data_IF_136397031252
#
_entry.id   IF_136397031252
#
_cell.length_a   1.000
_cell.length_b   1.000
_cell.length_c   1.000
_cell.angle_alpha   90.00
_cell.angle_beta   90.00
_cell.angle_gamma   90.00
#
_symmetry.space_group_name_H-M   'P 1'
#
loop_
_entity.id
_entity.type
_entity.pdbx_description
1 polymer ?
#
# COMPACT_ATOMS: atom_id res chain seq x y z
N UNK A 1 20.27 -4.87 12.47
CA UNK A 1 21.13 -3.17 12.03
C UNK A 1 19.81 -2.08 11.52
N UNK A 2 19.31 -0.85 12.07
CA UNK A 2 18.65 -0.21 11.57
C UNK A 2 19.39 0.76 10.41
N UNK A 3 19.21 0.21 9.26
CA UNK A 3 20.11 0.74 8.11
C UNK A 3 19.47 2.54 8.12
N UNK A 4 20.25 3.98 8.38
CA UNK A 4 20.12 4.73 8.52
C UNK A 4 20.51 5.60 7.14
N UNK A 5 19.40 6.46 6.70
CA UNK A 5 20.09 7.24 5.33
C UNK A 5 20.85 8.05 5.76
N UNK A 6 21.97 8.39 5.03
CA UNK A 6 22.69 9.46 5.37
C UNK A 6 22.28 10.81 4.69
N UNK A 7 22.94 12.23 5.46
CA UNK A 7 22.14 13.18 5.02
C UNK A 7 22.09 13.67 3.10
N UNK A 8 23.07 13.07 2.83
CA UNK A 8 22.40 13.06 1.09
C UNK A 8 21.83 12.35 0.41
N UNK A 9 21.14 10.74 1.29
CA UNK A 9 20.39 10.13 0.86
C UNK A 9 18.61 10.88 1.03
N UNK A 10 18.62 11.88 2.54
CA UNK A 10 18.12 12.11 3.16
C UNK A 10 16.98 13.28 2.34
N UNK A 11 18.22 13.74 1.69
CA UNK A 11 18.06 14.95 0.63
C UNK A 11 17.37 14.75 -0.68
N UNK A 12 18.13 13.33 -1.09
CA UNK A 12 17.44 12.98 -1.98
C UNK A 12 16.16 12.76 -2.29
N UNK A 13 15.81 11.59 -1.34
CA UNK A 13 14.44 11.40 -0.88
C UNK A 13 13.77 12.77 -0.56
N UNK A 14 13.86 13.28 -0.13
CA UNK A 14 12.54 14.68 0.31
C UNK A 14 12.54 15.04 -0.64
N UNK A 15 13.72 15.76 -1.71
CA UNK A 15 13.28 16.07 -3.10
C UNK A 15 12.48 15.45 -4.45
N UNK A 16 12.54 14.05 -4.53
CA UNK A 16 11.79 13.06 -4.91
C UNK A 16 10.54 12.65 -4.18
N UNK A 17 9.63 12.79 -2.83
CA UNK A 17 8.76 13.41 -2.27
C UNK A 17 8.14 14.56 -2.06
N UNK A 18 8.69 15.81 -3.27
CA UNK A 18 8.39 16.60 -3.39
C UNK A 18 7.76 16.71 -4.74
N UNK A 19 8.48 16.01 -5.30
CA UNK A 19 8.20 15.80 -7.14
C UNK A 19 9.26 14.90 -7.48
N UNK A 20 8.74 13.53 -7.96
CA UNK A 20 9.41 12.47 -8.31
C UNK A 20 9.65 12.65 -10.49
N UNK A 21 9.64 13.61 -11.05
CA UNK A 21 8.95 13.96 -12.38
C UNK A 21 11.05 14.51 -12.62
N UNK A 22 11.48 15.00 -11.93
CA UNK A 22 13.28 15.60 -12.28
C UNK A 22 13.94 14.68 -12.45
N UNK A 23 14.69 15.01 -13.67
CA UNK A 23 15.25 14.02 -14.40
C UNK A 23 16.57 14.26 -13.11
N UNK A 24 17.42 13.23 -13.77
CA UNK A 24 18.91 12.65 -12.67
C UNK A 24 19.48 14.32 -12.57
N UNK A 25 20.09 14.73 -13.90
CA UNK A 25 20.52 15.66 -14.09
C UNK A 25 20.27 16.93 -13.16
N UNK A 26 18.70 17.43 -13.12
CA UNK A 26 17.87 18.41 -12.29
C UNK A 26 18.49 18.04 -10.92
N UNK A 27 18.12 16.67 -10.45
CA UNK A 27 18.54 16.63 -9.12
C UNK A 27 20.16 16.99 -8.73
N UNK A 28 20.83 16.13 -9.52
CA UNK A 28 22.55 16.99 -9.24
C UNK A 28 23.37 18.19 -9.33
N UNK A 29 21.78 19.28 -10.19
CA UNK A 29 22.24 20.22 -9.90
C UNK A 29 22.07 21.05 -8.79
N UNK A 30 20.20 20.89 -8.14
CA UNK A 30 19.51 20.79 -6.71
C UNK A 30 20.53 20.82 -5.46
N UNK A 31 20.82 19.52 -6.00
CA UNK A 31 22.02 18.61 -4.64
C UNK A 31 23.38 19.33 -4.54
N UNK A 32 23.58 19.79 -5.70
CA UNK A 32 24.98 20.18 -5.88
C UNK A 32 26.03 18.90 -5.61
N UNK A 33 25.97 18.05 -6.66
CA UNK A 33 26.73 16.87 -6.33
C UNK A 33 26.59 16.33 -8.10
N UNK A 34 27.88 15.47 -8.40
CA UNK A 34 27.95 14.67 -9.85
C UNK A 34 26.44 14.08 -9.99
N UNK A 35 26.36 13.91 -11.00
CA UNK A 35 25.30 12.96 -12.03
C UNK A 35 25.75 11.82 -11.45
N UNK A 36 26.53 10.91 -11.93
CA UNK A 36 26.98 9.78 -11.19
C UNK A 36 27.01 9.12 -9.76
N UNK A 37 27.08 10.62 -9.03
CA UNK A 37 26.56 9.99 -7.57
C UNK A 37 25.24 10.00 -7.14
N UNK A 38 24.73 10.69 -7.83
CA UNK A 38 22.99 10.97 -7.18
C UNK A 38 22.47 9.73 -8.35
N UNK A 39 23.00 9.15 -9.12
CA UNK A 39 22.29 7.55 -9.98
C UNK A 39 22.97 6.78 -9.25
N UNK A 40 24.07 6.71 -8.04
CA UNK A 40 24.64 5.43 -7.65
C UNK A 40 23.74 5.62 -6.29
N UNK A 41 23.52 6.82 -5.90
CA UNK A 41 22.68 7.02 -4.51
C UNK A 41 21.28 6.08 -4.99
N UNK A 42 20.44 6.33 -5.50
CA UNK A 42 19.32 6.43 -6.27
C UNK A 42 18.75 4.80 -6.37
N UNK A 43 20.06 4.41 -7.07
CA UNK A 43 19.94 2.42 -7.31
C UNK A 43 20.07 2.04 -6.24
N UNK A 44 21.26 2.38 -5.36
CA UNK A 44 21.14 1.93 -4.05
C UNK A 44 20.20 1.87 -2.79
N UNK A 45 19.47 2.88 -3.51
CA UNK A 45 18.20 3.33 -2.28
C UNK A 45 17.08 2.12 -2.96
N UNK A 46 17.04 2.37 -4.20
CA UNK A 46 15.81 1.20 -4.50
C UNK A 46 16.43 -0.37 -4.67
N UNK A 47 17.62 -1.02 -4.66
CA UNK A 47 17.87 -1.84 -4.46
C UNK A 47 18.19 -2.39 -3.31
N UNK A 48 17.85 -1.45 -2.11
CA UNK A 48 17.97 -2.28 -0.77
C UNK A 48 16.40 -2.00 -0.16
N UNK A 49 15.14 -1.78 -1.17
CA UNK A 49 14.02 -1.36 -0.82
C UNK A 49 13.85 0.04 -0.10
N UNK A 50 14.44 0.86 0.04
CA UNK A 50 14.61 2.05 1.32
C UNK A 50 14.02 2.76 0.15
N UNK A 51 13.51 2.36 -1.00
CA UNK A 51 12.63 3.80 -1.40
C UNK A 51 11.67 2.97 -2.66
N UNK A 52 10.95 3.52 -2.88
CA UNK A 52 10.24 3.06 -4.26
C UNK A 52 9.55 4.60 -5.23
N UNK A 53 9.48 4.18 -5.85
CA UNK A 53 8.83 5.33 -7.16
C UNK A 53 7.89 5.24 -7.67
N UNK A 54 6.54 5.65 -7.17
CA UNK A 54 5.61 4.48 -7.82
C UNK A 54 4.31 6.00 -8.63
N UNK A 55 3.35 5.86 -8.97
CA UNK A 55 1.97 6.68 -9.56
C UNK A 55 1.16 6.69 -8.17
N UNK A 56 1.00 8.29 -7.73
CA UNK A 56 -0.16 8.02 -7.18
C UNK A 56 -1.53 8.71 -7.58
N UNK A 57 -2.86 7.74 -7.16
CA UNK A 57 -3.83 7.90 -8.61
C UNK A 57 -4.68 8.61 -6.81
N UNK A 58 -5.45 10.34 -6.92
CA UNK A 58 -6.31 10.24 -5.96
C UNK A 58 -7.90 9.86 -6.06
N UNK A 59 -7.53 9.18 -4.79
CA UNK A 59 -9.12 8.25 -5.01
C UNK A 59 -10.39 8.84 -4.54
N UNK A 60 -10.25 10.12 -4.49
CA UNK A 60 -11.33 10.70 -4.54
C UNK A 60 -12.55 11.12 -5.84
N UNK A 61 -11.36 11.16 -6.80
CA UNK A 61 -11.82 11.96 -8.01
C UNK A 61 -11.77 9.93 -8.97
N UNK A 62 -11.66 9.09 -8.29
CA UNK A 62 -12.16 7.67 -8.20
C UNK A 62 -13.14 6.77 -8.12
N UNK A 63 -14.41 7.16 -8.42
CA UNK A 63 -16.14 7.06 -7.66
C UNK A 63 -16.07 5.49 -7.73
N UNK A 64 -15.32 4.80 -8.82
CA UNK A 64 -15.27 3.35 -9.20
C UNK A 64 -14.23 2.15 -8.11
N UNK A 65 -13.92 2.80 -7.46
CA UNK A 65 -12.91 2.47 -6.18
C UNK A 65 -13.41 2.25 -5.34
N UNK A 66 -13.27 1.15 -4.50
CA UNK A 66 -14.52 1.22 -3.03
C UNK A 66 -13.08 0.85 -1.86
N UNK A 67 -12.31 1.94 -1.17
CA UNK A 67 -11.48 1.86 -0.24
C UNK A 67 -11.85 1.14 1.43
N UNK A 68 -11.73 0.23 1.84
CA UNK A 68 -12.06 0.19 3.47
C UNK A 68 -10.57 -0.23 4.03
N UNK A 69 -10.52 -0.39 5.34
CA UNK A 69 -9.53 -0.38 6.33
C UNK A 69 -10.52 -1.58 7.38
N UNK A 70 -9.44 -2.63 7.27
CA UNK A 70 -10.18 -3.54 8.09
C UNK A 70 -9.01 -4.32 9.04
N UNK A 71 -9.65 -4.39 10.38
CA UNK A 71 -9.36 -3.89 11.98
C UNK A 71 -9.42 -5.50 12.32
N UNK A 72 -8.19 -6.10 12.97
CA UNK A 72 -8.26 -8.36 12.52
C UNK A 72 -7.67 -7.67 14.16
N UNK A 73 -7.89 -9.04 14.77
CA UNK A 73 -7.41 -9.66 15.61
C UNK A 73 -7.11 -10.71 15.63
N UNK A 74 -5.80 -11.49 15.84
CA UNK A 74 -5.48 -12.55 15.97
C UNK A 74 -5.22 -13.20 16.42
N UNK A 75 -5.28 -15.06 16.46
CA UNK A 75 -4.84 -16.05 17.28
C UNK A 75 -3.32 -16.00 17.89
N UNK A 76 -2.91 -15.27 19.37
CA UNK A 76 -1.97 -14.99 19.78
C UNK A 76 -0.56 -14.02 18.98
N UNK A 77 -0.72 -13.04 20.01
CA UNK A 77 0.33 -12.11 19.27
C UNK A 77 1.37 -11.89 19.06
N UNK A 78 2.28 -13.31 19.00
CA UNK A 78 3.36 -13.48 18.59
C UNK A 78 3.32 -14.00 16.93
N UNK A 79 2.49 -14.14 16.19
CA UNK A 79 2.30 -14.16 14.88
C UNK A 79 0.82 -13.27 14.21
N UNK A 80 0.88 -12.11 14.80
CA UNK A 80 0.50 -11.20 13.86
C UNK A 80 0.95 -10.60 12.61
N UNK A 81 2.59 -10.57 12.86
CA UNK A 81 3.34 -10.46 12.20
C UNK A 81 3.39 -11.24 10.42
N UNK A 82 3.72 -12.50 11.10
CA UNK A 82 3.36 -13.48 9.56
C UNK A 82 2.07 -13.21 8.83
N UNK A 83 0.90 -13.75 9.84
CA UNK A 83 -0.18 -13.04 9.44
C UNK A 83 -0.23 -11.83 8.28
N UNK A 84 0.03 -10.59 8.79
CA UNK A 84 0.16 -9.30 8.17
C UNK A 84 1.07 -9.46 6.73
N UNK A 85 2.01 -9.94 7.14
CA UNK A 85 2.59 -10.62 5.97
C UNK A 85 1.84 -11.15 4.73
N UNK A 86 1.34 -12.60 5.31
CA UNK A 86 0.87 -12.99 3.89
C UNK A 86 -0.54 -12.29 3.12
N UNK A 87 -0.65 -11.56 4.47
CA UNK A 87 -2.28 -10.40 4.55
C UNK A 87 -1.78 -9.49 2.89
N UNK A 88 -0.71 -8.98 3.40
CA UNK A 88 -0.04 -7.53 2.72
C UNK A 88 0.25 -8.25 1.00
N UNK A 89 0.13 -9.53 0.74
CA UNK A 89 0.75 -10.33 -0.06
C UNK A 89 -0.51 -10.62 -1.45
N UNK A 90 -1.86 -10.32 -0.34
CA UNK A 90 -3.17 -10.37 -1.62
C UNK A 90 -3.40 -9.29 -2.51
N UNK A 91 -3.65 -8.97 -4.17
CA UNK A 91 -3.60 -8.35 -4.84
C UNK A 91 -4.74 -7.42 -4.83
N UNK A 92 -5.27 -6.92 -3.51
CA UNK A 92 -6.50 -5.60 -3.18
C UNK A 92 -5.54 -5.09 -1.92
N UNK A 93 -4.55 -5.30 -1.82
CA UNK A 93 -3.89 -4.66 -0.61
C UNK A 93 -3.23 -3.95 -0.39
N UNK A 94 -3.33 -2.55 0.29
CA UNK A 94 -2.30 -1.42 -0.28
C UNK A 94 -1.28 -1.77 0.92
N UNK A 95 -1.56 -2.25 1.79
CA UNK A 95 -0.55 -1.89 3.43
C UNK A 95 -1.40 -3.10 4.59
N UNK A 96 -0.79 -3.81 5.21
CA UNK A 96 -1.25 -4.42 6.09
C UNK A 96 -0.05 -4.19 7.36
N UNK A 97 -0.76 -3.37 8.57
CA UNK A 97 0.31 -3.14 9.82
C UNK A 97 -0.26 -4.30 10.76
N UNK A 98 0.92 -4.28 11.96
CA UNK A 98 1.13 -4.63 13.18
C UNK A 98 0.88 -3.05 13.95
N UNK A 99 -0.24 -3.53 14.78
CA UNK A 99 -0.47 -2.38 15.29
C UNK A 99 -0.71 -2.54 17.35
N UNK A 100 -0.87 -1.79 17.97
CA UNK A 100 -1.23 -1.57 19.57
C UNK A 100 -2.95 -1.39 19.63
N UNK A 101 -3.39 -1.56 20.51
CA UNK A 101 -4.86 -1.51 20.65
C UNK A 101 -5.78 -2.14 20.64
N UNK A 102 -7.28 -1.68 19.71
CA UNK A 102 -8.24 -2.93 20.05
C UNK A 102 -7.89 -3.78 19.25
N UNK A 103 -7.10 -3.78 17.68
CA UNK A 103 -6.77 -4.93 17.00
C UNK A 103 -5.04 -5.04 16.60
N UNK A 104 -5.19 -6.42 16.17
CA UNK A 104 -3.57 -6.22 16.68
C UNK A 104 -3.14 -6.16 14.76
N UNK A 105 -3.89 -6.55 13.78
CA UNK A 105 -3.77 -5.84 12.78
C UNK A 105 -4.67 -5.05 11.82
N UNK A 106 -4.05 -3.64 11.40
CA UNK A 106 -4.92 -3.30 10.23
C UNK A 106 -4.40 -3.61 9.03
N UNK A 107 -5.42 -3.78 7.98
CA UNK A 107 -5.23 -3.68 6.51
C UNK A 107 -5.95 -2.01 5.95
N UNK A 108 -5.31 -1.96 4.97
CA UNK A 108 -5.82 -0.94 3.79
C UNK A 108 -6.05 -1.74 2.81
N UNK A 109 -7.63 -1.85 1.78
CA UNK A 109 -7.70 -2.12 1.61
C UNK A 109 -8.59 -1.27 0.06
N UNK A 110 -8.04 -1.63 -1.11
CA UNK A 110 -8.86 -1.02 -2.28
C UNK A 110 -9.10 -1.92 -3.35
N UNK A 111 -10.52 -1.85 -3.91
CA UNK A 111 -11.32 -2.45 -4.60
C UNK A 111 -11.62 -1.91 -5.79
N UNK A 112 -11.68 -2.49 -7.18
CA UNK A 112 -12.12 -2.10 -8.44
C UNK A 112 -13.53 -3.04 -8.28
N UNK A 113 -14.64 -2.61 -8.51
CA UNK A 113 -15.45 -3.51 -8.18
C UNK A 113 -16.94 -2.91 -7.27
N UNK A 114 -17.75 -3.81 -7.30
CA UNK A 114 -18.50 -3.71 -6.33
C UNK A 114 -19.13 -4.14 -4.72
N UNK A 115 -19.43 -3.59 -3.83
CA UNK A 115 -19.67 -4.37 -3.09
C UNK A 115 -19.94 -5.15 -2.54
N UNK A 116 -19.89 -6.42 -3.27
CA UNK A 116 -19.98 -7.57 -2.87
C UNK A 116 -18.41 -8.30 -3.02
N UNK A 117 -18.04 -7.51 -4.25
CA UNK A 117 -16.19 -7.78 -4.09
C UNK A 117 -15.48 -7.47 -2.83
N UNK A 118 -16.15 -6.49 -2.28
CA UNK A 118 -15.73 -6.31 -1.04
C UNK A 118 -15.79 -6.66 0.10
N UNK A 119 -16.85 -7.64 -0.01
CA UNK A 119 -17.24 -8.16 1.12
C UNK A 119 -16.87 -9.31 0.55
N UNK A 120 -16.53 -10.39 -0.42
CA UNK A 120 -16.15 -11.54 -0.36
C UNK A 120 -14.49 -11.00 0.23
N UNK A 121 -13.47 -9.82 -0.46
CA UNK A 121 -12.45 -10.18 0.03
C UNK A 121 -12.46 -10.04 1.73
N UNK A 122 -12.84 -9.44 2.06
CA UNK A 122 -13.03 -8.76 3.29
C UNK A 122 -13.43 -10.00 4.75
N UNK A 123 -14.61 -11.13 4.29
CA UNK A 123 -14.51 -11.84 4.80
C UNK A 123 -14.60 -13.51 4.35
N UNK A 124 -14.14 -13.89 3.14
CA UNK A 124 -13.25 -15.10 2.61
C UNK A 124 -12.02 -14.66 2.52
N UNK A 125 -11.51 -13.70 1.31
CA UNK A 125 -9.80 -13.90 1.22
C UNK A 125 -9.00 -13.25 2.53
N UNK A 126 -9.39 -12.48 3.17
CA UNK A 126 -8.20 -11.43 3.80
C UNK A 126 -8.17 -13.18 4.76
N UNK A 127 -9.60 -13.35 6.05
CA UNK A 127 -9.21 -14.39 6.64
C UNK A 127 -8.69 -15.51 6.20
N UNK A 128 -8.55 -16.34 4.92
CA UNK A 128 -8.25 -17.52 4.77
C UNK A 128 -6.46 -16.91 4.07
N UNK A 129 -6.59 -15.92 4.17
CA UNK A 129 -4.90 -15.50 3.78
C UNK A 129 -3.69 -16.09 5.53
N UNK A 130 -4.89 -16.79 6.58
CA UNK A 130 -4.41 -17.11 7.84
C UNK A 130 -4.17 -18.54 7.68
N UNK A 131 -3.85 -18.80 8.77
CA UNK A 131 -4.11 -20.80 9.33
C UNK A 131 -5.35 -20.65 9.54
N UNK A 132 -6.28 -21.79 9.56
CA UNK A 132 -7.53 -21.63 9.98
C UNK A 132 -7.51 -21.76 11.38
N UNK A 133 -8.42 -20.61 12.03
CA UNK A 133 -8.44 -19.90 13.55
C UNK A 133 -7.64 -19.09 13.81
N UNK A 134 -6.21 -18.75 12.81
CA UNK A 134 -5.64 -17.25 13.27
C UNK A 134 -6.30 -16.04 13.16
N UNK A 135 -7.23 -15.66 12.38
CA UNK A 135 -8.39 -15.18 12.23
C UNK A 135 -9.26 -14.97 13.40
N UNK A 136 -9.40 -14.03 14.46
CA UNK A 136 -10.59 -14.41 15.58
C UNK A 136 -11.79 -13.59 15.53
N UNK A 137 -11.55 -12.18 14.56
CA UNK A 137 -12.20 -11.34 14.75
C UNK A 137 -11.83 -10.88 13.45
N UNK A 138 -12.69 -10.09 12.72
CA UNK A 138 -12.46 -9.25 11.37
C UNK A 138 -13.75 -8.03 11.91
N UNK A 139 -13.37 -6.26 11.54
CA UNK A 139 -14.04 -5.54 11.58
C UNK A 139 -13.77 -4.86 10.33
N UNK A 140 -14.65 -4.59 9.15
CA UNK A 140 -14.12 -3.82 8.17
C UNK A 140 -14.89 -2.26 8.03
N UNK A 141 -14.26 -1.16 7.65
CA UNK A 141 -14.56 -0.09 7.65
C UNK A 141 -14.75 0.56 6.71
N UNK A 142 -15.72 0.60 5.19
CA UNK A 142 -15.95 1.14 3.76
C UNK A 142 -16.07 2.79 4.59
N UNK A 143 -14.79 2.93 3.36
CA UNK A 143 -14.27 4.88 3.90
C UNK A 143 -15.41 5.07 2.95
N UNK A 144 -16.77 5.89 3.49
CA UNK A 144 -17.39 6.49 2.77
C UNK A 144 -17.04 8.30 2.45
N UNK A 145 -15.73 8.67 2.25
CA UNK A 145 -15.65 9.92 1.84
C UNK A 145 -13.97 9.63 2.11
N UNK A 146 -12.63 10.16 1.46
CA UNK A 146 -11.44 10.59 1.44
C UNK A 146 -11.45 11.48 1.33
N UNK A 147 -10.29 12.77 2.25
CA UNK A 147 -9.42 14.25 1.68
C UNK A 147 -8.25 14.36 1.53
N UNK A 148 -7.77 13.85 0.56
CA UNK A 148 -6.19 14.55 -0.04
C UNK A 148 -6.05 12.35 0.14
N UNK A 149 -6.15 11.60 -0.41
CA UNK A 149 -5.98 10.25 -0.24
C UNK A 149 -5.68 9.82 -1.39
N UNK A 150 -4.26 9.70 -1.72
CA UNK A 150 -3.51 9.47 -2.81
C UNK A 150 -3.29 8.38 -2.20
N UNK A 151 -2.87 7.22 -3.42
CA UNK A 151 -2.63 5.91 -3.20
C UNK A 151 -2.20 4.79 -4.38
N UNK A 152 -0.99 4.25 -4.25
CA UNK A 152 -0.63 3.35 -5.37
C UNK A 152 -1.89 2.28 -5.40
N UNK A 153 -1.96 1.95 -6.43
CA UNK A 153 -3.46 1.13 -6.58
C UNK A 153 -2.63 -0.52 -6.57
N UNK A 154 -3.20 -1.28 -6.09
CA UNK A 154 -2.94 -2.59 -5.76
C UNK A 154 -2.97 -3.21 -7.31
N UNK A 155 -2.15 -4.35 -7.26
CA UNK A 155 -2.07 -5.22 -8.87
C UNK A 155 -4.04 -5.39 -8.94
N UNK A 156 -4.75 -6.06 -8.06
CA UNK A 156 -6.18 -6.93 -8.42
C UNK A 156 -6.92 -5.56 -9.08
N UNK A 157 -6.69 -3.90 -8.71
CA UNK A 157 -7.11 -2.86 -9.37
C UNK A 157 -6.66 -2.86 -10.98
N UNK A 158 -6.05 -3.45 -11.62
CA UNK A 158 -5.46 -3.10 -12.82
C UNK A 158 -6.04 -4.61 -13.76
N UNK A 159 -6.63 -5.62 -13.12
CA UNK A 159 -6.86 -6.67 -13.65
C UNK A 159 -8.28 -6.39 -14.97
N UNK A 160 -8.20 -6.91 -16.36
CA UNK A 160 -9.46 -6.63 -16.87
C UNK A 160 -10.32 -7.38 -16.82
N UNK A 161 -10.31 -8.55 -16.16
CA UNK A 161 -11.31 -9.03 -15.43
C UNK A 161 -12.44 -8.74 -14.47
N UNK A 162 -12.61 -7.16 -14.38
CA UNK A 162 -13.67 -7.07 -13.86
C UNK A 162 -14.87 -7.08 -14.26
N UNK A 163 -15.40 -7.65 -14.20
CA UNK A 163 -16.90 -8.56 -15.04
C UNK A 163 -17.91 -6.63 -15.09
N UNK A 164 -17.95 -7.00 -16.87
CA UNK A 164 -18.51 -6.01 -16.97
C UNK A 164 -19.93 -6.02 -16.15
N UNK A 165 -20.17 -4.51 -15.82
CA UNK A 165 -21.19 -4.30 -15.41
C UNK A 165 -22.38 -4.66 -15.62
N UNK A 166 -23.59 -5.51 -15.67
CA UNK A 166 -24.80 -6.09 -16.62
C UNK A 166 -25.32 -5.14 -16.19
N UNK A 167 -25.90 -3.98 -17.08
CA UNK A 167 -27.22 -3.00 -17.01
C UNK A 167 -27.95 -3.67 -16.34
N UNK A 168 -28.94 -3.26 -15.44
CA UNK A 168 -30.06 -3.63 -15.18
C UNK A 168 -31.07 -3.66 -16.45
N UNK A 169 -31.87 -4.46 -16.62
CA UNK A 169 -32.64 -4.35 -18.01
C UNK A 169 -34.14 -4.01 -17.35
#
# INVERSE_FOLDING_TARGET
>A
MREHLDQTDRRLVKLLSQDAQPGINKLAETMAISVPTVRSRLRNLLDRNLLKIVGLLNLTERPELISAIVGINAQGRGRARELAQRIAELPFVNSASVVTGRFDIIVDVTVAGDVADLYRITSELIPGAGIPGEVVRSETFVVMASCNKWVSLPEGCWSEETPARKEPA
#
